data_IF_222285749222
#
_entry.id   IF_222285749222
#
_cell.length_a   1.000
_cell.length_b   1.000
_cell.length_c   1.000
_cell.angle_alpha   90.00
_cell.angle_beta   90.00
_cell.angle_gamma   90.00
#
_symmetry.space_group_name_H-M   'P 1'
#
loop_
_entity.id
_entity.type
_entity.pdbx_description
1 polymer ?
#
# COMPACT_ATOMS: atom_id res chain seq x y z
N UNK A 1 -0.18 -33.72 -21.71
CA UNK A 1 0.41 -33.91 -20.77
C UNK A 1 1.67 -32.56 -20.61
N UNK A 2 1.94 -32.05 -21.09
CA UNK A 2 2.55 -30.65 -21.17
C UNK A 2 2.14 -29.90 -19.73
N UNK A 3 0.92 -29.66 -20.16
CA UNK A 3 0.04 -28.17 -19.18
C UNK A 3 0.84 -28.73 -18.10
N UNK A 4 0.34 -30.00 -16.79
CA UNK A 4 0.54 -29.98 -16.07
C UNK A 4 1.99 -29.92 -15.66
N UNK A 5 3.02 -30.38 -16.47
CA UNK A 5 4.47 -30.48 -16.09
C UNK A 5 4.64 -28.72 -15.95
N UNK A 6 3.96 -27.85 -16.52
CA UNK A 6 4.42 -26.17 -16.84
C UNK A 6 3.70 -25.38 -15.97
N UNK A 7 2.56 -25.97 -16.09
CA UNK A 7 1.53 -25.02 -15.86
C UNK A 7 1.36 -24.91 -13.94
N UNK A 8 1.47 -25.90 -13.59
CA UNK A 8 1.03 -26.14 -11.96
C UNK A 8 2.11 -25.89 -11.22
N UNK A 9 3.67 -26.29 -11.60
CA UNK A 9 4.24 -25.31 -10.68
C UNK A 9 4.67 -24.07 -10.65
N UNK A 10 4.05 -23.32 -11.49
CA UNK A 10 3.65 -21.42 -12.00
C UNK A 10 3.05 -21.30 -10.55
N UNK A 11 1.62 -22.23 -10.58
CA UNK A 11 0.42 -21.49 -9.38
C UNK A 11 0.52 -22.10 -7.82
N UNK A 12 1.58 -23.33 -7.66
CA UNK A 12 1.86 -23.93 -6.68
C UNK A 12 3.61 -23.49 -6.09
N UNK A 13 4.18 -22.61 -6.43
CA UNK A 13 5.79 -22.25 -6.83
C UNK A 13 6.43 -23.31 -5.02
N UNK A 14 7.10 -24.00 -5.06
CA UNK A 14 7.55 -24.69 -3.91
C UNK A 14 6.91 -26.14 -3.44
N UNK A 15 5.64 -26.26 -4.38
CA UNK A 15 5.19 -27.40 -3.80
C UNK A 15 6.09 -28.62 -4.92
N UNK A 16 5.98 -29.88 -4.42
CA UNK A 16 6.64 -30.96 -5.21
C UNK A 16 5.25 -31.79 -5.66
N UNK A 17 5.29 -32.00 -6.82
CA UNK A 17 4.33 -32.89 -7.53
C UNK A 17 4.48 -34.53 -7.99
N UNK A 18 4.51 -34.94 -7.89
CA UNK A 18 4.48 -36.78 -8.22
C UNK A 18 4.26 -36.49 -9.87
N UNK A 19 4.94 -37.51 -10.43
CA UNK A 19 4.93 -37.72 -11.69
C UNK A 19 3.61 -38.67 -12.24
N UNK A 20 2.92 -38.00 -13.10
CA UNK A 20 1.78 -38.12 -13.55
C UNK A 20 1.78 -39.03 -14.80
N UNK A 21 1.05 -40.28 -15.01
CA UNK A 21 1.35 -41.21 -16.05
C UNK A 21 0.15 -40.67 -17.42
N UNK A 22 -1.02 -40.52 -16.15
CA UNK A 22 -2.22 -39.78 -17.53
C UNK A 22 -2.81 -38.75 -16.74
N UNK A 23 -3.86 -38.42 -17.97
CA UNK A 23 -4.68 -37.36 -17.27
C UNK A 23 -5.94 -37.21 -16.17
N UNK A 24 -6.24 -38.54 -16.13
CA UNK A 24 -7.01 -38.48 -15.21
C UNK A 24 -6.63 -38.68 -13.70
N UNK A 25 -5.65 -38.89 -13.67
CA UNK A 25 -4.75 -38.93 -12.47
C UNK A 25 -4.37 -37.16 -12.02
N UNK A 26 -3.92 -36.46 -13.29
CA UNK A 26 -3.92 -35.03 -13.06
C UNK A 26 -5.76 -34.59 -12.06
N UNK A 27 -6.47 -34.82 -13.32
CA UNK A 27 -8.15 -34.35 -13.08
C UNK A 27 -8.76 -34.59 -11.97
N UNK A 28 -8.15 -35.82 -11.12
CA UNK A 28 -8.31 -36.14 -9.90
C UNK A 28 -7.99 -35.32 -8.61
N UNK A 29 -6.46 -35.40 -8.57
CA UNK A 29 -5.77 -34.80 -8.55
C UNK A 29 -6.09 -33.37 -7.80
N UNK A 30 -6.51 -32.33 -9.07
CA UNK A 30 -6.59 -30.83 -9.54
C UNK A 30 -7.93 -30.74 -8.50
N UNK A 31 -8.82 -31.63 -8.97
CA UNK A 31 -10.09 -31.11 -8.66
C UNK A 31 -10.40 -30.82 -7.01
N UNK A 32 -9.58 -31.69 -6.22
CA UNK A 32 -8.91 -31.65 -4.59
C UNK A 32 -8.28 -30.38 -4.47
N UNK A 33 -7.00 -30.07 -5.46
CA UNK A 33 -5.40 -28.76 -4.80
C UNK A 33 -5.57 -27.80 -5.63
N UNK A 34 -6.66 -27.41 -6.36
CA UNK A 34 -6.63 -26.15 -7.92
C UNK A 34 -7.60 -25.32 -6.88
N UNK A 35 -8.87 -25.81 -5.95
CA UNK A 35 -9.81 -24.67 -5.21
C UNK A 35 -8.57 -23.96 -3.99
N UNK A 36 -7.38 -24.84 -3.75
CA UNK A 36 -6.87 -24.34 -2.28
C UNK A 36 -5.86 -23.42 -2.49
N UNK A 37 -4.95 -23.80 -3.52
CA UNK A 37 -4.05 -22.88 -4.50
C UNK A 37 -5.01 -21.43 -5.06
N UNK A 38 -6.37 -21.43 -5.41
CA UNK A 38 -6.98 -20.44 -5.58
C UNK A 38 -7.42 -19.78 -4.84
N UNK A 39 -7.42 -20.45 -3.60
CA UNK A 39 -8.18 -19.56 -2.55
C UNK A 39 -7.00 -18.84 -1.71
N UNK A 40 -5.80 -19.64 -1.60
CA UNK A 40 -4.77 -19.37 -1.08
C UNK A 40 -3.88 -18.08 -1.46
N UNK A 41 -3.74 -18.19 -2.85
CA UNK A 41 -3.52 -16.90 -4.06
C UNK A 41 -4.37 -15.86 -3.67
N UNK A 42 -5.55 -15.88 -3.84
CA UNK A 42 -7.04 -15.16 -3.29
C UNK A 42 -6.38 -14.02 -1.95
N UNK A 43 -6.21 -15.17 -0.95
CA UNK A 43 -6.06 -14.66 0.38
C UNK A 43 -4.79 -13.67 0.70
N UNK A 44 -3.28 -14.46 0.03
CA UNK A 44 -2.36 -13.78 -0.26
C UNK A 44 -2.79 -12.38 -0.51
N UNK A 45 -2.94 -12.32 -2.26
CA UNK A 45 -3.07 -10.95 -2.70
C UNK A 45 -4.31 -9.88 -2.59
N UNK A 46 -5.08 -10.73 -1.05
CA UNK A 46 -6.23 -9.11 -0.55
C UNK A 46 -5.04 -8.99 0.48
N UNK A 47 -4.48 -9.74 1.26
CA UNK A 47 -3.58 -9.76 2.10
C UNK A 47 -2.40 -8.61 1.88
N UNK A 48 -1.70 -8.51 0.86
CA UNK A 48 -0.85 -8.08 0.38
C UNK A 48 -1.70 -6.59 0.08
N UNK A 49 -2.33 -6.35 -0.55
CA UNK A 49 -3.27 -5.34 -1.05
C UNK A 49 -3.80 -4.38 -0.04
N UNK A 50 -4.06 -4.69 0.88
CA UNK A 50 -4.63 -4.35 2.55
C UNK A 50 -3.15 -3.66 3.08
N UNK A 51 -2.22 -4.54 3.52
CA UNK A 51 -1.02 -4.28 4.06
C UNK A 51 -0.43 -2.94 2.89
N UNK A 52 -0.18 -2.70 1.77
CA UNK A 52 -0.18 -1.71 1.43
C UNK A 52 -0.88 -1.06 1.73
N UNK A 53 -1.84 -0.48 1.05
CA UNK A 53 -2.87 0.22 1.05
C UNK A 53 -3.01 0.98 2.56
N UNK A 54 -2.72 0.12 3.26
CA UNK A 54 -2.85 0.23 4.99
C UNK A 54 -1.19 1.69 4.88
N UNK A 55 -0.48 0.80 4.84
CA UNK A 55 1.11 1.65 4.78
C UNK A 55 1.22 2.59 4.17
N UNK A 56 0.61 2.76 2.69
CA UNK A 56 0.45 3.74 2.19
C UNK A 56 -0.65 5.06 2.83
N UNK A 57 -1.80 4.65 2.87
CA UNK A 57 -2.43 5.25 3.54
C UNK A 57 -2.21 5.92 4.76
N UNK A 58 -1.54 5.31 5.52
CA UNK A 58 -0.66 5.77 7.01
C UNK A 58 -0.11 6.81 6.68
N UNK A 59 1.08 6.76 5.73
CA UNK A 59 2.27 7.16 5.26
C UNK A 59 1.62 9.09 4.82
N UNK A 60 0.79 9.14 3.94
CA UNK A 60 -0.30 10.15 3.11
C UNK A 60 -0.93 10.35 4.61
N UNK A 61 -1.47 10.05 5.38
CA UNK A 61 -1.93 10.61 5.96
C UNK A 61 -1.30 11.47 7.39
N UNK A 62 -0.18 10.78 7.62
CA UNK A 62 0.85 11.57 8.82
C UNK A 62 1.62 12.70 7.96
N UNK A 63 1.36 12.49 6.75
CA UNK A 63 2.70 14.02 5.57
C UNK A 63 1.58 14.85 5.71
N UNK A 64 0.44 15.07 5.17
CA UNK A 64 -0.77 15.69 5.54
C UNK A 64 -1.09 16.66 6.43
N UNK A 65 -1.08 15.46 7.70
CA UNK A 65 -1.66 15.72 8.98
C UNK A 65 -0.61 16.40 9.68
N UNK A 66 0.51 16.58 9.32
CA UNK A 66 2.12 17.08 9.39
C UNK A 66 1.95 18.43 8.69
N UNK A 67 1.62 18.23 7.76
CA UNK A 67 1.50 20.17 6.74
C UNK A 67 -0.03 20.43 7.21
N UNK A 68 -0.65 20.11 7.76
CA UNK A 68 -1.83 20.70 7.70
C UNK A 68 -2.01 21.21 9.56
N UNK A 69 -0.98 20.92 10.52
CA UNK A 69 -0.75 20.73 11.68
C UNK A 69 0.31 22.42 11.74
N UNK A 70 1.67 22.19 10.60
CA UNK A 70 2.66 23.25 10.61
C UNK A 70 1.70 24.92 10.18
N UNK A 71 0.71 24.63 8.86
CA UNK A 71 -0.26 25.72 8.42
C UNK A 71 -0.96 26.12 9.58
N UNK A 72 -1.67 25.77 10.37
CA UNK A 72 -2.93 25.68 11.50
C UNK A 72 -2.06 26.10 12.61
N UNK A 73 -0.50 26.11 12.86
CA UNK A 73 0.59 26.43 13.58
C UNK A 73 0.84 28.15 13.15
N UNK A 74 1.10 28.29 11.87
CA UNK A 74 1.58 29.66 11.37
C UNK A 74 0.09 30.15 11.28
N UNK A 75 -1.12 29.82 11.06
CA UNK A 75 -2.10 30.65 11.17
C UNK A 75 -2.33 31.44 12.33
N UNK A 76 -2.24 30.87 13.35
CA UNK A 76 -2.37 31.10 15.04
C UNK A 76 -1.53 32.12 15.42
N UNK A 77 0.34 31.98 14.79
CA UNK A 77 1.13 32.73 15.30
C UNK A 77 0.98 34.27 14.37
N UNK A 78 -0.06 34.11 13.45
CA UNK A 78 0.05 35.51 12.51
C UNK A 78 -1.31 36.27 13.18
N UNK A 79 -2.17 35.05 13.81
CA UNK A 79 -3.12 35.78 13.99
C UNK A 79 -2.74 36.44 15.61
N UNK A 80 -1.60 36.39 16.03
CA UNK A 80 -0.78 37.29 17.27
C UNK A 80 0.35 38.32 16.72
N UNK A 81 -0.68 38.26 15.40
CA UNK A 81 0.62 39.94 15.13
C UNK A 81 1.74 39.56 14.59
N UNK A 82 2.32 38.23 14.59
CA UNK A 82 4.09 38.01 14.49
C UNK A 82 4.06 37.91 12.86
N UNK A 83 5.72 38.80 12.36
CA UNK A 83 5.51 38.69 11.17
C UNK A 83 5.88 37.66 10.92
N UNK A 84 5.34 37.78 9.23
CA UNK A 84 5.31 36.50 7.92
C UNK A 84 7.02 35.85 8.25
N UNK A 85 7.85 36.55 8.40
CA UNK A 85 9.61 35.88 8.45
C UNK A 85 9.80 35.32 9.83
N UNK A 86 9.08 35.67 11.04
CA UNK A 86 9.21 34.67 11.76
C UNK A 86 8.17 33.72 11.86
N UNK A 87 7.39 33.84 11.96
CA UNK A 87 6.29 32.66 11.23
C UNK A 87 6.88 31.36 10.31
N UNK A 88 7.71 31.85 9.05
CA UNK A 88 8.25 31.20 8.33
C UNK A 88 9.55 30.54 9.14
N UNK A 89 10.49 31.32 10.06
CA UNK A 89 11.04 30.10 10.51
C UNK A 89 10.63 29.53 12.06
N UNK A 90 9.59 29.74 12.12
CA UNK A 90 8.87 29.01 13.36
C UNK A 90 8.57 28.14 13.02
N UNK A 91 7.95 27.49 11.76
CA UNK A 91 7.40 26.79 11.67
C UNK A 91 7.91 25.91 10.27
N UNK A 92 9.24 26.26 10.19
CA UNK A 92 9.97 25.59 8.93
C UNK A 92 9.11 25.92 7.60
N UNK A 93 8.47 26.75 7.41
CA UNK A 93 7.43 26.89 6.10
C UNK A 93 7.73 27.84 5.33
N UNK A 94 7.81 28.05 3.92
CA UNK A 94 8.64 29.03 3.06
C UNK A 94 7.51 30.26 3.18
N UNK A 95 8.36 31.46 2.87
CA UNK A 95 7.70 32.78 3.13
C UNK A 95 6.64 32.60 2.40
N UNK A 96 6.78 32.36 0.94
CA UNK A 96 5.31 32.57 0.23
C UNK A 96 4.35 31.55 0.52
N UNK A 97 4.46 30.62 1.60
CA UNK A 97 2.89 29.44 1.94
C UNK A 97 2.61 30.67 2.98
N UNK A 98 3.84 30.81 3.97
CA UNK A 98 3.09 32.14 4.57
C UNK A 98 2.23 33.25 4.71
N UNK A 99 2.74 33.90 3.36
CA UNK A 99 2.21 34.94 2.81
C UNK A 99 0.45 34.65 2.48
N UNK A 100 0.53 33.36 1.64
CA UNK A 100 -0.33 33.01 1.20
C UNK A 100 -1.67 33.09 2.21
N UNK A 101 -1.08 32.48 3.46
CA UNK A 101 -1.97 31.89 4.67
C UNK A 101 -2.39 33.33 5.12
N UNK A 102 -1.54 34.29 5.13
CA UNK A 102 -1.89 35.88 6.22
C UNK A 102 -3.46 36.37 4.91
N UNK A 103 -3.51 36.10 3.93
CA UNK A 103 -4.12 36.61 2.46
C UNK A 103 -5.44 36.08 2.48
N UNK A 104 -5.23 34.74 3.16
CA UNK A 104 -6.82 34.01 3.00
C UNK A 104 -8.39 34.45 4.53
#
# INVERSE_FOLDING_TARGET
>A
MWFARTFLPGRAPGQTFPEFTDLQEVDAMLSETVIEWTKKWKEEGISEGRAEGLAEGRAEGDAQGREEERRLFAQRLLTRDMSVAEVAELTGLPVAVVEALRSR
#
